data_IF_949534671674
#
_entry.id   IF_949534671674
#
_cell.length_a   1.000
_cell.length_b   1.000
_cell.length_c   1.000
_cell.angle_alpha   90.00
_cell.angle_beta   90.00
_cell.angle_gamma   90.00
#
_symmetry.space_group_name_H-M   'P 1'
#
loop_
_entity.id
_entity.type
_entity.pdbx_description
1 polymer ?
#
# COMPACT_ATOMS: atom_id res chain seq x y z
N UNK A 1 -13.15 -6.70 15.54
CA UNK A 1 -13.68 -5.85 14.38
C UNK A 1 -14.08 -4.95 15.34
N UNK A 2 -13.96 -3.52 14.20
CA UNK A 2 -14.70 -2.07 14.53
C UNK A 2 -15.30 -1.82 13.19
N UNK A 3 -16.34 -1.19 13.09
CA UNK A 3 -17.24 -0.88 11.88
C UNK A 3 -17.40 0.76 12.36
N UNK A 4 -16.50 1.62 11.68
CA UNK A 4 -16.85 3.14 11.36
C UNK A 4 -17.74 3.56 10.54
N UNK A 5 -18.89 4.22 10.55
CA UNK A 5 -19.73 4.52 9.68
C UNK A 5 -20.05 5.84 9.99
N UNK A 6 -19.28 6.97 8.40
CA UNK A 6 -19.08 8.05 8.21
C UNK A 6 -20.15 8.27 6.76
N UNK A 7 -20.76 9.61 7.14
CA UNK A 7 -21.62 9.95 5.91
C UNK A 7 -21.05 9.95 4.56
N UNK A 8 -19.85 11.14 4.69
CA UNK A 8 -19.06 10.91 3.33
C UNK A 8 -17.62 10.66 3.68
N UNK A 9 -17.30 10.69 2.53
CA UNK A 9 -15.82 10.28 2.02
C UNK A 9 -14.48 11.55 2.78
N UNK A 10 -14.78 12.60 2.64
CA UNK A 10 -13.78 13.45 3.41
C UNK A 10 -13.96 13.42 5.36
N UNK A 11 -14.82 12.53 5.63
CA UNK A 11 -15.06 12.36 6.92
C UNK A 11 -14.41 10.94 7.24
N UNK A 12 -14.53 9.89 6.42
CA UNK A 12 -14.03 8.62 6.57
C UNK A 12 -12.02 8.88 6.32
N UNK A 13 -11.50 9.88 5.41
CA UNK A 13 -10.48 10.09 5.05
C UNK A 13 -10.02 10.37 6.11
N UNK A 14 -10.51 11.62 6.80
CA UNK A 14 -10.01 12.08 7.80
C UNK A 14 -9.41 11.67 8.88
N UNK A 15 -10.88 10.75 9.53
CA UNK A 15 -10.62 9.59 10.62
C UNK A 15 -9.87 8.87 10.41
N UNK A 16 -9.16 7.97 8.96
CA UNK A 16 -8.69 6.88 8.71
C UNK A 16 -6.87 7.59 8.92
N UNK A 17 -6.79 9.05 8.80
CA UNK A 17 -5.71 9.72 8.65
C UNK A 17 -5.37 10.67 10.39
N UNK A 18 -6.11 10.52 10.98
CA UNK A 18 -6.59 10.64 12.28
C UNK A 18 -6.05 9.57 13.17
N UNK A 19 -6.47 8.04 12.91
CA UNK A 19 -6.02 6.88 13.55
C UNK A 19 -4.53 6.44 13.11
N UNK A 20 -4.03 6.37 12.03
CA UNK A 20 -2.80 6.50 11.47
C UNK A 20 -1.86 7.28 12.33
N UNK A 21 -2.20 8.32 11.98
CA UNK A 21 -1.29 9.81 12.98
C UNK A 21 -1.25 9.34 14.80
N UNK A 22 -2.41 9.16 14.77
CA UNK A 22 -2.43 8.58 16.57
C UNK A 22 -1.24 7.34 17.34
N UNK A 23 -1.59 6.32 16.27
CA UNK A 23 -1.17 4.67 16.50
C UNK A 23 0.45 5.39 16.01
N UNK A 24 0.92 6.11 15.13
CA UNK A 24 2.38 6.62 14.92
C UNK A 24 3.00 7.05 16.56
N UNK A 25 2.60 8.01 16.78
CA UNK A 25 2.40 9.10 18.31
C UNK A 25 2.61 7.90 19.13
N UNK A 26 1.47 7.13 19.78
CA UNK A 26 1.39 6.33 20.26
C UNK A 26 2.69 5.65 20.67
N UNK A 27 3.01 4.88 19.51
CA UNK A 27 4.37 3.97 19.19
C UNK A 27 5.37 4.27 19.38
N UNK A 28 5.39 6.26 19.39
CA UNK A 28 6.71 7.12 19.84
C UNK A 28 7.95 6.37 18.98
N UNK A 29 8.03 5.97 17.54
CA UNK A 29 9.11 5.94 17.17
C UNK A 29 10.21 6.76 17.09
N UNK A 30 11.43 5.77 17.07
CA UNK A 30 12.95 6.72 16.87
C UNK A 30 14.13 5.75 16.24
N UNK A 31 15.53 6.26 16.26
CA UNK A 31 16.10 5.71 15.63
C UNK A 31 16.35 3.94 15.81
N UNK A 32 16.04 3.74 17.07
CA UNK A 32 16.61 2.18 17.22
C UNK A 32 14.63 1.29 17.01
N UNK A 33 13.73 2.18 16.56
CA UNK A 33 12.14 2.30 16.79
C UNK A 33 11.44 2.10 15.81
N UNK A 34 11.37 1.96 14.26
CA UNK A 34 10.49 2.19 13.73
C UNK A 34 9.22 1.42 13.46
N UNK A 35 7.88 2.63 13.47
CA UNK A 35 7.10 2.25 12.98
C UNK A 35 6.53 1.58 11.53
N UNK A 36 5.99 0.35 11.62
CA UNK A 36 6.00 -0.46 10.39
C UNK A 36 4.83 -0.16 9.78
N UNK A 37 4.50 0.44 8.54
CA UNK A 37 3.12 0.68 7.84
C UNK A 37 3.13 0.37 7.06
N UNK A 38 1.63 -0.81 6.16
CA UNK A 38 1.35 -1.17 5.26
C UNK A 38 0.54 0.04 4.65
N UNK A 39 0.78 0.20 3.36
CA UNK A 39 0.01 0.87 2.35
C UNK A 39 -0.41 0.38 1.21
N UNK A 40 -2.15 0.87 0.78
CA UNK A 40 -2.23 0.91 -0.47
C UNK A 40 -2.17 2.03 -1.53
N UNK A 41 -2.79 1.35 -2.81
CA UNK A 41 -2.39 2.68 -3.90
C UNK A 41 -4.40 2.91 -3.96
N UNK A 42 -4.51 3.21 -5.27
CA UNK A 42 -5.95 3.57 -5.83
C UNK A 42 -6.44 5.06 -5.32
N UNK A 43 -8.20 4.88 -6.04
CA UNK A 43 -8.67 6.09 -5.27
C UNK A 43 -8.97 6.36 -3.60
N UNK A 44 -9.43 5.19 -3.46
CA UNK A 44 -9.86 4.98 -1.69
C UNK A 44 -8.71 5.78 -0.73
N UNK A 45 -7.61 5.56 -0.81
CA UNK A 45 -6.56 6.31 0.54
C UNK A 45 -6.15 7.86 -0.57
N UNK A 46 -6.77 8.10 -0.92
CA UNK A 46 -5.69 9.60 -1.77
C UNK A 46 -6.32 10.93 -0.62
N UNK A 47 -7.72 10.94 -0.11
CA UNK A 47 -8.26 11.55 1.08
C UNK A 47 -7.17 11.48 2.64
N UNK A 48 -7.05 10.45 3.02
CA UNK A 48 -6.08 9.99 3.57
C UNK A 48 -4.96 10.59 3.40
N UNK A 49 -4.41 10.01 2.08
CA UNK A 49 -2.97 11.04 2.11
C UNK A 49 -2.86 12.40 2.09
N UNK A 50 -3.78 12.78 1.68
CA UNK A 50 -3.76 14.33 1.88
C UNK A 50 -3.57 15.38 2.93
N UNK A 51 -4.61 14.29 4.07
CA UNK A 51 -5.10 15.04 5.96
C UNK A 51 -3.64 14.43 6.56
N UNK A 52 -2.67 12.94 5.90
CA UNK A 52 -1.69 12.72 6.90
C UNK A 52 -0.18 13.89 5.93
N UNK A 53 -0.31 14.41 4.94
CA UNK A 53 0.73 15.68 4.46
C UNK A 53 0.25 16.79 5.48
N UNK A 54 -1.04 16.83 5.60
CA UNK A 54 -1.25 18.62 6.28
C UNK A 54 -0.68 17.86 7.59
N UNK A 55 -1.33 17.20 8.68
CA UNK A 55 -0.58 16.91 9.87
C UNK A 55 1.11 16.87 9.71
N UNK A 56 1.51 16.41 9.17
CA UNK A 56 2.74 16.84 8.96
C UNK A 56 3.73 18.17 8.57
N UNK A 57 2.93 18.79 7.73
CA UNK A 57 3.29 20.62 7.45
C UNK A 57 2.98 21.54 8.37
N UNK A 58 1.86 20.76 9.35
CA UNK A 58 1.50 20.97 10.80
C UNK A 58 2.38 21.23 11.97
N UNK A 59 3.42 19.94 11.82
CA UNK A 59 4.36 19.82 12.53
C UNK A 59 3.69 18.59 13.51
N UNK A 60 2.73 18.38 12.97
CA UNK A 60 2.05 17.46 14.27
C UNK A 60 2.21 15.81 14.01
N UNK A 61 3.06 15.35 12.88
CA UNK A 61 3.27 14.02 12.68
C UNK A 61 4.73 13.74 11.85
N UNK A 62 5.54 13.15 12.26
CA UNK A 62 6.90 12.93 11.63
C UNK A 62 6.85 11.54 10.66
N UNK A 63 7.74 11.65 9.85
CA UNK A 63 7.99 9.76 8.96
C UNK A 63 9.38 9.63 9.16
N UNK A 64 10.04 10.36 9.85
CA UNK A 64 11.26 10.06 9.79
C UNK A 64 11.70 8.32 9.78
N UNK A 65 11.01 8.15 11.30
CA UNK A 65 11.10 6.96 11.81
C UNK A 65 9.89 5.91 11.26
N UNK A 66 8.95 5.54 10.25
CA UNK A 66 8.25 5.16 10.09
C UNK A 66 9.15 4.54 8.34
N UNK A 67 8.78 3.11 8.33
CA UNK A 67 8.90 2.14 7.79
C UNK A 67 7.80 1.81 6.88
N UNK A 68 7.62 2.17 5.08
CA UNK A 68 6.14 1.44 4.97
C UNK A 68 6.90 0.63 3.86
N UNK A 69 5.40 -0.28 3.74
CA UNK A 69 5.55 -1.55 2.74
C UNK A 69 4.10 -1.32 1.94
N UNK A 70 4.52 -1.17 0.58
CA UNK A 70 3.17 -1.45 -0.18
C UNK A 70 2.72 -2.38 -0.80
N UNK A 71 1.15 -2.51 -0.84
CA UNK A 71 0.82 -3.92 -1.04
C UNK A 71 1.10 -4.61 -2.27
N UNK A 72 1.35 -3.94 -3.80
CA UNK A 72 1.48 -4.23 -4.34
C UNK A 72 2.15 -3.33 -6.28
N UNK A 73 2.55 -4.04 -6.62
CA UNK A 73 3.15 -3.39 -8.15
C UNK A 73 2.81 -3.93 -9.23
N UNK A 74 2.50 -3.56 -10.75
CA UNK A 74 2.40 -4.18 -11.55
C UNK A 74 3.56 -4.80 -12.42
N UNK A 75 3.32 -5.67 -12.57
CA UNK A 75 4.50 -6.06 -13.23
C UNK A 75 4.58 -5.79 -15.01
N UNK A 76 6.21 -5.72 -15.24
CA UNK A 76 6.70 -5.18 -16.93
C UNK A 76 6.08 -3.70 -16.78
N UNK A 77 5.54 -3.27 -16.23
CA UNK A 77 5.33 -1.64 -16.11
C UNK A 77 6.69 -0.65 -15.86
N UNK A 78 6.80 0.35 -16.67
CA UNK A 78 8.38 0.61 -16.35
C UNK A 78 8.37 1.70 -14.90
N UNK A 79 8.87 1.61 -13.70
CA UNK A 79 9.06 2.46 -12.70
C UNK A 79 7.81 3.72 -12.84
N UNK A 80 8.88 4.71 -14.09
CA UNK A 80 8.61 5.97 -13.99
C UNK A 80 7.45 6.65 -14.49
N UNK A 81 6.74 5.19 -15.23
CA UNK A 81 5.45 5.26 -15.88
C UNK A 81 4.81 5.80 -14.78
N UNK A 82 3.54 6.98 -15.47
CA UNK A 82 2.08 7.61 -14.13
C UNK A 82 1.95 7.02 -13.45
N UNK A 83 1.53 5.49 -13.99
CA UNK A 83 0.69 4.69 -13.44
C UNK A 83 1.35 3.24 -12.88
N UNK A 84 2.34 3.62 -12.63
CA UNK A 84 3.18 2.62 -11.50
C UNK A 84 2.38 3.01 -10.39
N UNK A 85 2.60 1.95 -9.56
CA UNK A 85 2.15 1.64 -8.32
C UNK A 85 3.38 2.88 -7.15
N UNK A 86 4.93 2.78 -7.59
CA UNK A 86 5.94 3.32 -7.54
C UNK A 86 5.16 4.92 -7.87
N UNK A 87 5.12 5.53 -8.74
CA UNK A 87 4.73 6.91 -9.41
C UNK A 87 3.61 7.29 -8.53
N UNK A 88 2.27 6.37 -8.50
CA UNK A 88 1.73 6.52 -7.44
C UNK A 88 1.66 7.27 -6.27
N UNK A 89 2.59 6.32 -5.83
CA UNK A 89 2.76 6.91 -3.90
C UNK A 89 3.54 7.87 -4.02
N UNK A 90 5.05 8.27 -4.75
CA UNK A 90 5.74 8.73 -4.78
C UNK A 90 4.85 10.77 -4.84
N UNK A 91 4.12 10.86 -5.87
CA UNK A 91 3.54 11.44 -6.27
C UNK A 91 2.16 11.67 -5.33
N UNK A 92 1.00 11.15 -4.70
CA UNK A 92 0.28 11.41 -3.88
C UNK A 92 0.94 11.31 -2.44
N UNK A 93 2.23 10.70 -2.18
CA UNK A 93 2.33 10.63 -0.66
C UNK A 93 4.19 11.18 -0.51
N UNK A 94 4.91 10.68 -0.62
CA UNK A 94 6.22 10.24 -0.36
C UNK A 94 7.12 11.43 -0.29
N UNK A 95 6.81 11.99 -1.45
CA UNK A 95 7.76 13.64 -1.53
C UNK A 95 7.28 14.29 -1.01
N UNK A 96 5.88 14.43 -0.09
CA UNK A 96 5.31 15.46 0.47
C UNK A 96 5.27 15.29 2.33
N UNK A 97 6.54 14.36 2.27
CA UNK A 97 6.82 14.11 4.23
C UNK A 97 8.17 14.03 4.33
N UNK A 98 8.88 13.95 5.19
CA UNK A 98 10.01 13.65 5.49
C UNK A 98 10.23 11.99 5.82
N UNK A 99 9.92 11.27 5.01
CA UNK A 99 10.10 9.71 4.87
C UNK A 99 11.64 9.93 4.12
N UNK A 100 12.59 8.61 4.62
CA UNK A 100 13.60 8.48 3.97
C UNK A 100 13.37 7.42 3.05
N UNK A 101 13.73 7.43 1.51
CA UNK A 101 13.49 6.71 0.66
C UNK A 101 14.01 5.47 1.27
N UNK A 102 14.92 5.07 1.55
CA UNK A 102 15.16 3.86 2.16
C UNK A 102 14.36 3.04 3.25
N UNK A 103 13.35 3.83 3.22
CA UNK A 103 12.38 3.31 4.57
C UNK A 103 11.01 2.98 3.43
N UNK A 104 10.98 3.56 2.10
CA UNK A 104 9.86 3.29 1.24
C UNK A 104 9.83 1.70 0.89
N UNK A 105 9.37 0.46 0.94
CA UNK A 105 9.32 -0.54 0.22
C UNK A 105 8.09 -0.96 -0.58
N UNK A 106 8.45 -0.91 -2.17
CA UNK A 106 7.03 -0.69 -3.20
C UNK A 106 8.38 -2.76 -3.62
N UNK A 107 7.20 -3.16 -4.21
CA UNK A 107 7.36 -4.50 -4.94
C UNK A 107 8.11 -4.12 -5.98
N UNK A 108 8.92 -4.59 -7.06
CA UNK A 108 9.69 -4.55 -8.22
C UNK A 108 9.27 -5.74 -8.98
N UNK A 109 8.30 -5.15 -9.50
CA UNK A 109 7.26 -5.55 -11.04
C UNK A 109 8.37 -5.71 -12.06
N UNK A 110 9.37 -5.14 -12.29
CA UNK A 110 10.56 -5.55 -13.26
C UNK A 110 11.53 -6.23 -12.54
N UNK A 111 11.77 -6.93 -11.56
CA UNK A 111 12.79 -7.31 -11.05
C UNK A 111 12.88 -8.97 -11.52
N UNK A 112 13.99 -9.19 -12.36
CA UNK A 112 14.56 -10.39 -13.13
C UNK A 112 14.20 -11.71 -12.72
N UNK A 113 13.75 -11.82 -11.20
CA UNK A 113 13.40 -13.06 -11.25
C UNK A 113 12.18 -12.44 -9.93
N UNK A 114 11.19 -12.78 -10.22
CA UNK A 114 10.24 -12.34 -9.69
C UNK A 114 9.43 -12.89 -8.49
N UNK A 115 9.65 -14.41 -8.28
CA UNK A 115 9.44 -15.25 -7.16
C UNK A 115 10.60 -14.57 -6.11
N UNK A 116 11.98 -14.49 -6.73
CA UNK A 116 13.02 -14.03 -5.04
C UNK A 116 12.56 -12.57 -4.70
N UNK A 117 11.79 -11.59 -5.99
CA UNK A 117 11.56 -10.25 -5.18
C UNK A 117 10.31 -10.83 -4.60
N UNK A 118 9.48 -11.35 -4.42
CA UNK A 118 8.24 -11.89 -3.50
C UNK A 118 8.69 -12.13 -2.10
N UNK A 119 10.12 -13.17 -2.31
CA UNK A 119 10.68 -13.92 -1.00
C UNK A 119 11.34 -12.73 -0.43
N UNK A 120 11.83 -11.77 -0.73
CA UNK A 120 12.58 -10.65 -0.55
C UNK A 120 12.05 -9.62 0.13
N UNK A 121 10.68 -9.48 -0.54
CA UNK A 121 10.04 -8.56 0.36
C UNK A 121 9.35 -9.14 1.72
N UNK A 122 9.05 -10.24 1.75
CA UNK A 122 8.94 -10.84 2.71
C UNK A 122 9.37 -10.98 3.84
N UNK A 123 10.90 -11.47 3.74
CA UNK A 123 11.92 -10.92 4.54
C UNK A 123 12.45 -9.20 4.94
N UNK A 124 12.04 -8.55 4.03
CA UNK A 124 12.55 -7.12 4.39
C UNK A 124 11.07 -6.94 5.88
N UNK A 125 9.65 -7.11 5.53
CA UNK A 125 8.60 -7.25 6.30
C UNK A 125 8.97 -8.12 7.77
N UNK A 126 9.39 -9.26 7.75
CA UNK A 126 10.14 -10.07 9.14
C UNK A 126 11.39 -9.24 9.39
N UNK A 127 12.19 -8.52 9.01
CA UNK A 127 13.70 -8.09 9.48
C UNK A 127 13.05 -7.19 10.41
N UNK A 128 11.83 -5.88 9.46
CA UNK A 128 11.37 -4.71 10.16
C UNK A 128 10.84 -5.05 11.50
N UNK A 129 10.66 -6.28 11.61
CA UNK A 129 9.78 -7.12 13.03
C UNK A 129 8.24 -7.21 13.02
N UNK A 130 7.89 -7.17 11.32
CA UNK A 130 6.39 -7.14 11.10
C UNK A 130 5.92 -6.39 10.83
N UNK A 131 4.32 -6.01 10.50
CA UNK A 131 3.78 -4.65 10.48
C UNK A 131 3.01 -4.14 11.76
N UNK A 132 3.08 -3.15 11.96
CA UNK A 132 2.04 -2.53 13.15
C UNK A 132 0.93 -2.20 12.61
N UNK A 133 1.07 -1.85 11.35
CA UNK A 133 -0.73 -0.93 11.19
C UNK A 133 -0.53 -1.49 9.49
N UNK A 134 -1.48 -2.02 9.07
CA UNK A 134 -1.68 -2.33 7.55
C UNK A 134 -2.99 -1.94 7.54
N UNK A 135 -3.08 -0.25 5.99
CA UNK A 135 -4.08 0.19 5.69
C UNK A 135 -4.52 -0.42 4.45
N UNK A 136 -5.93 -0.78 4.32
CA UNK A 136 -6.15 -1.30 3.25
C UNK A 136 -7.14 -1.21 2.38
N UNK A 137 -7.81 -1.01 1.11
CA UNK A 137 -8.85 -0.72 0.43
C UNK A 137 -9.76 -2.32 0.04
N UNK A 138 -10.82 -1.89 -0.31
CA UNK A 138 -11.90 -3.02 -0.74
C UNK A 138 -12.05 -3.10 -2.26
N UNK A 139 -12.00 -3.97 -3.12
CA UNK A 139 -12.79 -3.94 -4.54
C UNK A 139 -14.18 -4.27 -3.99
N UNK A 140 -14.79 -3.87 -5.51
CA UNK A 140 -16.11 -4.48 -5.31
C UNK A 140 -16.48 -5.91 -5.34
N UNK A 141 -15.82 -6.68 -5.83
CA UNK A 141 -15.69 -8.08 -5.28
C UNK A 141 -15.32 -8.58 -3.91
N UNK A 142 -15.19 -7.42 -3.27
CA UNK A 142 -14.12 -7.72 -1.87
C UNK A 142 -12.90 -8.32 -1.70
N UNK A 143 -11.80 -7.98 -3.12
CA UNK A 143 -10.61 -8.25 -2.82
C UNK A 143 -9.74 -7.32 -1.99
N UNK A 144 -8.73 -7.91 -1.53
CA UNK A 144 -8.21 -6.94 -0.97
C UNK A 144 -6.32 -7.23 -1.66
N UNK A 145 -5.69 -5.74 -1.59
CA UNK A 145 -4.62 -5.16 -2.93
C UNK A 145 -5.07 -6.49 -4.33
N UNK A 146 -4.51 -7.25 -4.96
CA UNK A 146 -4.61 -8.18 -5.64
C UNK A 146 -5.08 -9.34 -5.46
N UNK A 147 -5.30 -9.81 -4.10
CA UNK A 147 -6.19 -10.99 -3.73
C UNK A 147 -7.50 -11.39 -3.95
N UNK A 148 -7.63 -11.43 -5.35
CA UNK A 148 -8.59 -11.39 -5.93
C UNK A 148 -9.33 -12.89 -5.47
N UNK A 149 -11.06 -12.57 -6.01
CA UNK A 149 -11.62 -14.54 -5.38
C UNK A 149 -10.94 -15.71 -5.85
N UNK A 150 -10.93 -16.41 -4.82
CA UNK A 150 -10.26 -17.94 -5.52
C UNK A 150 -8.69 -17.24 -4.81
N UNK A 151 -8.65 -16.79 -4.30
CA UNK A 151 -7.58 -16.57 -3.72
C UNK A 151 -6.93 -17.41 -1.99
N UNK A 152 -6.00 -18.17 -1.91
CA UNK A 152 -5.88 -18.54 -0.71
C UNK A 152 -5.64 -17.69 0.75
N UNK A 153 -6.35 -18.03 1.58
CA UNK A 153 -6.72 -17.22 2.69
C UNK A 153 -5.62 -17.21 3.88
N UNK A 154 -4.65 -18.48 3.33
CA UNK A 154 -3.23 -18.33 3.90
C UNK A 154 -2.12 -17.77 2.93
N UNK A 155 -2.30 -16.99 1.67
CA UNK A 155 -1.55 -16.60 0.73
C UNK A 155 -0.44 -15.62 1.46
N UNK A 156 1.14 -15.99 0.28
CA UNK A 156 2.03 -14.84 0.66
C UNK A 156 2.09 -13.93 -0.39
N UNK A 157 3.00 -13.44 -0.10
CA UNK A 157 3.47 -12.21 -1.17
C UNK A 157 3.45 -13.19 -2.89
N UNK A 158 3.56 -12.87 -3.97
CA UNK A 158 3.40 -13.41 -5.21
C UNK A 158 3.01 -12.86 -6.07
N UNK A 159 3.54 -13.50 -7.49
CA UNK A 159 2.58 -13.15 -8.56
C UNK A 159 1.46 -13.63 -8.79
N UNK A 160 0.78 -12.47 -9.22
CA UNK A 160 -0.21 -12.82 -9.59
C UNK A 160 -1.19 -11.93 -11.10
N UNK A 161 -1.74 -13.34 -11.91
CA UNK A 161 -2.45 -12.60 -13.16
C UNK A 161 -3.54 -12.10 -12.54
N UNK A 162 -3.84 -11.43 -13.10
CA UNK A 162 -5.12 -9.87 -12.76
C UNK A 162 -6.48 -10.51 -13.63
N UNK A 163 -7.84 -10.51 -13.44
CA UNK A 163 -8.79 -11.13 -13.51
C UNK A 163 -9.29 -9.67 -14.75
N UNK A 164 -10.15 -10.09 -15.39
CA UNK A 164 -10.70 -9.69 -16.70
C UNK A 164 -11.24 -8.25 -16.27
N UNK A 165 -12.06 -8.26 -14.70
CA UNK A 165 -13.06 -7.43 -14.47
C UNK A 165 -12.16 -6.10 -13.92
N UNK A 166 -10.61 -6.64 -13.45
CA UNK A 166 -9.71 -5.91 -12.65
C UNK A 166 -9.14 -4.95 -13.39
N UNK A 167 -9.01 -5.60 -15.24
CA UNK A 167 -8.50 -5.02 -16.04
C UNK A 167 -9.36 -4.13 -16.97
N UNK A 168 -10.64 -4.22 -16.65
CA UNK A 168 -11.07 -2.96 -17.29
C UNK A 168 -11.37 -1.95 -16.82
N UNK A 169 -11.40 -2.25 -15.23
CA UNK A 169 -11.44 -1.52 -14.18
C UNK A 169 -10.41 -0.27 -14.37
N UNK A 170 -9.29 -0.77 -14.77
CA UNK A 170 -7.92 -0.23 -14.34
C UNK A 170 -7.70 0.51 -16.08
N UNK A 171 -8.64 0.17 -16.69
CA UNK A 171 -8.85 0.85 -18.25
C UNK A 171 -8.30 2.33 -17.87
N UNK A 172 -9.23 3.22 -17.12
CA UNK A 172 -9.84 3.98 -16.84
C UNK A 172 -8.21 4.89 -16.80
N UNK A 173 -7.10 4.41 -16.11
CA UNK A 173 -6.10 5.07 -16.15
C UNK A 173 -5.16 4.70 -17.40
N UNK A 174 -5.48 3.92 -18.14
CA UNK A 174 -4.52 3.83 -19.29
C UNK A 174 -5.10 4.23 -20.57
N UNK A 175 -5.53 5.60 -20.64
CA UNK A 175 -6.64 5.71 -21.29
C UNK A 175 -7.95 4.94 -21.97
N UNK A 176 -8.39 4.41 -21.41
CA UNK A 176 -9.54 3.14 -21.44
C UNK A 176 -8.80 2.15 -22.68
N UNK A 177 -7.41 2.52 -23.48
CA UNK A 177 -6.91 1.18 -23.81
C UNK A 177 -6.05 -0.26 -22.83
N UNK A 178 -7.26 -1.43 -22.96
CA UNK A 178 -7.00 -2.68 -22.20
C UNK A 178 -5.83 -3.03 -22.45
N UNK A 179 -5.15 -3.10 -23.94
CA UNK A 179 -3.60 -3.57 -23.88
C UNK A 179 -2.87 -2.80 -23.38
N UNK A 180 -2.55 -1.30 -22.98
CA UNK A 180 -1.73 -1.08 -21.93
C UNK A 180 -1.54 -1.48 -20.96
N UNK A 181 -3.02 -2.11 -20.26
CA UNK A 181 -2.91 -2.66 -18.85
C UNK A 181 -1.93 -3.63 -18.66
N UNK A 182 -1.17 -3.92 -17.68
CA UNK A 182 -0.40 -5.12 -17.59
C UNK A 182 -1.40 -5.84 -16.93
N UNK A 183 -1.21 -7.56 -17.61
CA UNK A 183 -1.92 -8.64 -17.05
C UNK A 183 -1.79 -9.63 -15.87
N UNK A 184 -0.64 -8.93 -15.06
CA UNK A 184 0.14 -9.36 -14.15
C UNK A 184 0.37 -8.34 -13.11
N UNK A 185 0.63 -9.01 -12.08
CA UNK A 185 1.19 -8.08 -10.83
C UNK A 185 1.43 -9.04 -9.86
N UNK A 186 2.79 -8.17 -8.70
CA UNK A 186 3.32 -8.15 -7.35
C UNK A 186 2.13 -8.08 -6.37
N UNK A 187 1.97 -8.84 -5.64
CA UNK A 187 0.76 -8.94 -4.53
C UNK A 187 1.72 -9.22 -2.96
N UNK A 188 1.16 -8.62 -2.11
CA UNK A 188 1.01 -8.91 -0.63
C UNK A 188 0.33 -10.24 -0.50
N UNK A 189 0.26 -11.32 0.13
CA UNK A 189 -0.63 -12.01 0.69
C UNK A 189 -1.92 -12.02 1.78
N UNK A 190 -2.79 -12.82 1.14
CA UNK A 190 -4.29 -12.36 2.62
C UNK A 190 -3.40 -13.11 3.88
N UNK A 191 -2.63 -13.94 4.14
CA UNK A 191 -2.02 -14.22 5.01
C UNK A 191 -0.90 -13.37 5.74
N UNK A 192 0.17 -12.40 4.45
CA UNK A 192 0.87 -11.49 4.68
C UNK A 192 0.48 -10.45 5.19
N UNK A 193 -1.35 -9.61 5.35
CA UNK A 193 -1.63 -8.83 5.77
C UNK A 193 -2.15 -9.22 6.96
N UNK A 194 -2.53 -10.18 7.28
CA UNK A 194 -2.86 -10.82 8.64
C UNK A 194 -2.12 -11.10 9.70
N UNK A 195 -1.01 -10.94 9.07
CA UNK A 195 0.37 -11.27 9.88
C UNK A 195 0.59 -9.94 11.11
N UNK A 196 -0.15 -8.68 10.03
CA UNK A 196 0.40 -6.98 10.92
C UNK A 196 -0.69 -7.40 12.03
N UNK A 197 0.05 -6.69 12.90
CA UNK A 197 -0.27 -6.35 14.55
C UNK A 197 -2.26 -5.68 14.16
N UNK A 198 -2.00 -4.73 13.58
CA UNK A 198 -3.52 -3.70 13.05
C UNK A 198 -3.90 -3.71 11.72
N UNK A 199 -5.16 -4.54 11.66
CA UNK A 199 -5.83 -4.01 9.96
C UNK A 199 -6.87 -2.76 10.10
#
# INVERSE_FOLDING_TARGET
MKLIILEHYSQASEWAAKYIRNRIIQFNPGPDKYFTLGLPTGSTPLGCYQKLIEYYKNGDLSFKYVKTFNMDEYVGLPREHPESYHSFMWNNFFKHIDIHPENTHILDGNAADLQAECDSFEEKIQAAGGIELFVGGIGPDGHIAFNEPGSSLVSRTRVKTLAMDTILANARFFDGDLAKVPTMALTVGVGTVMDAKEV
#
